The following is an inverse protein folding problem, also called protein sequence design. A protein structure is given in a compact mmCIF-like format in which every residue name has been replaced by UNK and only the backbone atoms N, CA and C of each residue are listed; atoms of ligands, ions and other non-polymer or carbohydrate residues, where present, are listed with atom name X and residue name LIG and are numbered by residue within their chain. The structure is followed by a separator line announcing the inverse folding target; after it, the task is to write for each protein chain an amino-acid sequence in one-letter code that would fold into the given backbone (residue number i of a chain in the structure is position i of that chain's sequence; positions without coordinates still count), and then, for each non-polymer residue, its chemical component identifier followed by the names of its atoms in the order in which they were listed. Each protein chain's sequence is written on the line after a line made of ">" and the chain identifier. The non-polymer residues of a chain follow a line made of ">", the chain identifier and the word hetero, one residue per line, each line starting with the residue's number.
data_IF_695748544818
#
_entry.id   IF_695748544818
#
_cell.length_a   1.000
_cell.length_b   1.000
_cell.length_c   1.000
_cell.angle_alpha   90.00
_cell.angle_beta   90.00
_cell.angle_gamma   90.00
#
_symmetry.space_group_name_H-M   'P 1'
#
loop_
_entity.id
_entity.type
_entity.pdbx_description
1 polymer ?
#
# COMPACT_ATOMS: atom_id res chain seq x y z
N UNK A 1 -40.48 34.94 -44.01
CA UNK A 1 -40.20 32.94 -44.37
C UNK A 1 -40.28 32.49 -43.36
N UNK A 2 -41.46 31.94 -42.84
CA UNK A 2 -41.00 31.06 -41.73
C UNK A 2 -41.42 29.80 -42.16
N UNK A 3 -40.09 28.53 -41.89
CA UNK A 3 -39.81 27.37 -42.43
C UNK A 3 -40.48 26.33 -41.45
N UNK A 4 -41.43 25.86 -41.73
CA UNK A 4 -42.34 24.70 -41.18
C UNK A 4 -41.52 23.93 -40.73
N UNK A 5 -41.33 22.57 -39.70
CA UNK A 5 -40.65 21.67 -39.21
C UNK A 5 -41.34 20.33 -40.42
N UNK A 6 -40.28 19.78 -40.66
CA UNK A 6 -40.45 18.26 -41.29
C UNK A 6 -40.46 17.76 -40.70
N UNK A 7 -42.07 16.17 -40.44
CA UNK A 7 -41.64 14.93 -39.78
C UNK A 7 -41.03 14.20 -39.74
N UNK A 8 -40.82 13.86 -38.37
CA UNK A 8 -39.73 11.94 -38.01
C UNK A 8 -40.65 11.18 -38.20
N UNK A 9 -40.39 10.32 -39.28
CA UNK A 9 -40.18 8.92 -40.02
C UNK A 9 -39.08 8.12 -40.07
N UNK A 10 -39.04 7.50 -39.04
CA UNK A 10 -37.98 6.24 -38.72
C UNK A 10 -38.15 5.32 -37.91
N UNK A 11 -38.97 4.17 -38.54
CA UNK A 11 -39.44 2.73 -37.36
C UNK A 11 -38.28 2.21 -37.20
N UNK A 12 -37.67 1.12 -36.49
CA UNK A 12 -36.76 0.87 -36.26
C UNK A 12 -37.22 -0.34 -35.45
N UNK A 13 -37.67 -1.37 -36.70
CA UNK A 13 -37.99 -3.15 -36.03
C UNK A 13 -36.64 -3.67 -35.27
N UNK A 14 -36.62 -3.52 -34.04
CA UNK A 14 -35.46 -5.12 -33.79
C UNK A 14 -36.30 -6.10 -33.91
N UNK A 15 -35.34 -7.41 -34.16
CA UNK A 15 -35.26 -8.79 -33.88
C UNK A 15 -35.55 -9.13 -32.50
N UNK A 16 -36.85 -9.59 -32.07
CA UNK A 16 -36.76 -9.82 -30.97
C UNK A 16 -36.28 -11.55 -30.59
N UNK A 17 -34.88 -11.64 -29.73
CA UNK A 17 -34.72 -13.04 -29.23
C UNK A 17 -34.85 -13.46 -27.97
N UNK A 18 -35.33 -14.72 -28.18
CA UNK A 18 -36.43 -15.59 -27.10
C UNK A 18 -35.61 -15.65 -25.74
N UNK A 19 -34.87 -14.70 -25.33
CA UNK A 19 -34.18 -14.88 -23.72
C UNK A 19 -34.44 -13.71 -23.19
N UNK A 20 -35.63 -12.72 -23.27
CA UNK A 20 -36.02 -11.92 -22.62
C UNK A 20 -34.91 -10.96 -21.68
N UNK A 21 -33.81 -10.75 -22.21
CA UNK A 21 -32.86 -9.64 -22.46
C UNK A 21 -33.50 -8.33 -23.17
N UNK A 22 -33.60 -6.91 -22.32
CA UNK A 22 -34.21 -6.07 -22.96
C UNK A 22 -32.52 -5.06 -22.69
N UNK A 23 -31.40 -4.94 -23.33
CA UNK A 23 -30.47 -3.72 -23.68
C UNK A 23 -31.16 -2.39 -23.74
N UNK A 24 -31.24 -1.55 -22.74
CA UNK A 24 -31.14 0.03 -23.06
C UNK A 24 -29.42 -0.10 -22.95
N UNK A 25 -29.13 0.96 -23.92
CA UNK A 25 -28.48 1.47 -24.14
C UNK A 25 -28.40 3.21 -24.11
N UNK A 26 -27.76 3.98 -22.51
CA UNK A 26 -27.88 5.20 -22.59
C UNK A 26 -26.11 5.46 -23.04
N UNK A 27 -25.96 6.38 -23.60
CA UNK A 27 -24.85 7.18 -23.80
C UNK A 27 -24.67 8.12 -22.62
N UNK A 28 -24.38 8.18 -21.57
CA UNK A 28 -24.19 9.13 -21.12
C UNK A 28 -22.25 9.00 -20.99
N UNK A 29 -22.22 10.66 -21.54
CA UNK A 29 -20.94 11.27 -21.80
C UNK A 29 -20.26 12.20 -20.99
N UNK A 30 -19.57 11.58 -19.97
CA UNK A 30 -18.89 12.30 -18.80
C UNK A 30 -17.00 11.87 -19.01
N UNK A 31 -16.53 13.02 -19.29
CA UNK A 31 -15.49 13.32 -19.60
C UNK A 31 -14.46 12.70 -19.36
N UNK A 32 -14.22 11.36 -19.02
CA UNK A 32 -13.13 10.43 -18.88
C UNK A 32 -13.06 9.36 -19.51
N UNK A 33 -11.96 8.92 -20.77
CA UNK A 33 -12.05 8.34 -21.79
C UNK A 33 -11.94 6.91 -21.40
N UNK A 34 -12.72 6.16 -21.99
CA UNK A 34 -12.76 4.43 -21.66
C UNK A 34 -13.36 3.44 -20.49
N UNK A 35 -14.51 4.52 -20.25
CA UNK A 35 -15.17 3.77 -19.05
C UNK A 35 -16.79 2.47 -19.94
N UNK A 36 -16.47 1.66 -20.00
CA UNK A 36 -17.65 0.65 -20.44
C UNK A 36 -18.30 0.41 -18.90
N UNK A 37 -19.67 0.30 -18.99
CA UNK A 37 -20.28 0.00 -18.04
C UNK A 37 -21.29 -1.14 -18.71
N UNK A 38 -21.33 -2.33 -17.75
CA UNK A 38 -22.50 -3.45 -17.64
C UNK A 38 -23.18 -3.59 -16.90
N UNK A 39 -24.46 -3.25 -17.01
CA UNK A 39 -25.28 -3.87 -15.73
C UNK A 39 -25.83 -5.33 -15.67
N UNK A 40 -25.72 -5.95 -14.96
CA UNK A 40 -26.72 -7.68 -14.78
C UNK A 40 -27.87 -7.76 -14.07
N UNK A 41 -28.98 -7.37 -14.50
CA UNK A 41 -29.87 -8.03 -13.41
C UNK A 41 -30.38 -8.65 -13.62
N UNK A 42 -30.70 -9.54 -12.06
CA UNK A 42 -30.59 -10.74 -11.82
C UNK A 42 -32.23 -10.82 -11.20
N UNK A 43 -32.85 -11.41 -11.51
CA UNK A 43 -34.56 -11.26 -10.90
C UNK A 43 -34.75 -11.26 -9.45
N UNK A 44 -35.04 -10.38 -8.67
CA UNK A 44 -36.03 -10.54 -7.88
C UNK A 44 -35.67 -9.13 -6.33
N UNK A 45 -34.03 -9.06 -6.52
CA UNK A 45 -33.60 -7.79 -5.59
C UNK A 45 -32.74 -7.23 -6.16
N UNK A 46 -33.05 -5.65 -6.26
CA UNK A 46 -31.97 -4.46 -6.52
C UNK A 46 -30.65 -4.42 -5.56
N UNK A 47 -29.90 -5.10 -5.34
CA UNK A 47 -28.71 -4.79 -4.80
C UNK A 47 -27.49 -4.13 -5.85
N UNK A 48 -27.60 -2.82 -5.52
CA UNK A 48 -26.16 -2.33 -6.08
C UNK A 48 -25.12 -2.26 -5.66
N UNK A 49 -24.89 -3.71 -6.28
CA UNK A 49 -23.38 -4.08 -6.55
C UNK A 49 -21.95 -3.57 -7.15
N UNK A 50 -21.60 -2.65 -6.85
CA UNK A 50 -20.22 -1.35 -7.51
C UNK A 50 -19.08 -2.62 -7.22
N UNK A 51 -18.82 -3.55 -8.81
CA UNK A 51 -17.84 -4.02 -8.83
C UNK A 51 -16.18 -2.81 -9.42
N UNK A 52 -16.09 -2.22 -8.18
CA UNK A 52 -14.99 -1.61 -8.66
C UNK A 52 -13.63 -2.28 -9.18
N UNK A 53 -13.46 -1.78 -10.69
CA UNK A 53 -12.39 -2.33 -10.97
C UNK A 53 -10.98 -1.67 -10.65
N UNK A 54 -10.20 -2.65 -9.80
CA UNK A 54 -8.67 -2.09 -9.07
C UNK A 54 -7.90 -1.22 -9.83
N UNK A 55 -8.25 -0.03 -10.02
CA UNK A 55 -7.48 0.82 -10.20
C UNK A 55 -7.55 2.31 -10.25
N UNK A 56 -6.93 3.17 -8.85
CA UNK A 56 -6.94 4.24 -8.63
C UNK A 56 -7.35 4.33 -7.45
N UNK A 57 -6.71 3.29 -6.66
CA UNK A 57 -6.07 3.77 -5.11
C UNK A 57 -5.49 4.83 -5.07
N UNK A 58 -5.02 6.38 -6.29
CA UNK A 58 -4.74 7.23 -6.46
C UNK A 58 -4.62 8.22 -5.43
N UNK A 59 -3.62 9.29 -5.45
CA UNK A 59 -3.35 10.28 -4.27
C UNK A 59 -4.72 11.04 -4.42
N UNK A 60 -6.13 10.83 -4.66
CA UNK A 60 -7.15 11.40 -4.48
C UNK A 60 -8.30 10.86 -3.56
N UNK A 61 -7.53 9.63 -3.06
CA UNK A 61 -8.45 8.90 -2.02
C UNK A 61 -7.92 9.61 -0.59
N UNK A 62 -6.27 10.18 -0.40
CA UNK A 62 -6.17 10.85 1.18
C UNK A 62 -6.28 12.20 0.89
N UNK A 63 -6.62 12.31 -0.51
CA UNK A 63 -7.09 14.16 -0.70
C UNK A 63 -8.59 14.65 -0.10
N UNK A 64 -9.64 13.66 -0.27
CA UNK A 64 -10.83 14.02 0.10
C UNK A 64 -10.88 14.52 1.64
N UNK A 65 -9.73 14.05 2.58
CA UNK A 65 -10.25 14.10 3.80
C UNK A 65 -9.41 14.51 4.84
N UNK A 66 -8.81 15.85 4.01
CA UNK A 66 -8.61 16.93 4.91
C UNK A 66 -9.26 17.93 4.99
N UNK A 67 -10.29 18.18 6.36
CA UNK A 67 -10.39 19.47 6.97
C UNK A 67 -11.37 19.06 8.25
N UNK A 68 -11.03 18.21 8.69
CA UNK A 68 -11.73 18.68 10.32
C UNK A 68 -10.60 18.57 11.53
N UNK A 69 -10.54 19.66 12.44
CA UNK A 69 -9.06 19.54 13.06
C UNK A 69 -9.82 19.18 14.77
N UNK A 70 -10.44 17.66 14.63
CA UNK A 70 -10.92 17.46 15.55
C UNK A 70 -9.70 16.87 16.06
N UNK A 71 -9.30 17.00 17.69
CA UNK A 71 -8.18 16.17 18.12
C UNK A 71 -8.75 14.46 18.17
N UNK A 72 -9.82 13.90 18.09
CA UNK A 72 -10.27 13.10 18.00
C UNK A 72 -10.82 12.86 16.66
N UNK A 73 -10.43 12.35 15.16
CA UNK A 73 -10.52 11.99 13.86
C UNK A 73 -11.61 11.31 13.97
N UNK A 74 -12.57 11.36 12.72
CA UNK A 74 -13.64 11.01 12.79
C UNK A 74 -14.20 9.73 13.22
N UNK A 75 -15.22 9.61 14.08
CA UNK A 75 -15.92 8.43 14.71
C UNK A 75 -15.77 7.08 14.62
N UNK A 76 -16.56 6.92 13.36
CA UNK A 76 -16.07 5.71 12.93
C UNK A 76 -14.69 5.66 11.89
N UNK A 77 -13.54 5.36 11.99
CA UNK A 77 -12.29 4.50 11.49
C UNK A 77 -12.64 3.04 10.29
N UNK A 78 -12.22 3.29 9.43
CA UNK A 78 -12.04 1.87 8.58
C UNK A 78 -10.96 1.59 8.15
N UNK A 79 -10.56 0.49 7.69
CA UNK A 79 -9.42 -0.09 7.68
C UNK A 79 -9.34 0.11 6.10
N UNK A 80 -8.02 0.98 6.04
CA UNK A 80 -7.60 1.29 5.04
C UNK A 80 -6.05 0.50 3.76
N UNK A 81 -6.38 -0.40 2.83
CA UNK A 81 -5.24 -1.44 2.51
C UNK A 81 -3.98 0.12 2.23
N UNK A 82 -3.47 -0.49 2.16
CA UNK A 82 -1.67 -0.26 1.75
C UNK A 82 -1.27 -0.83 1.13
N UNK A 83 -0.43 -0.23 -0.16
CA UNK A 83 0.49 -1.13 -1.14
C UNK A 83 1.84 -1.27 -0.50
N UNK A 84 1.97 -2.86 0.07
CA UNK A 84 3.90 -3.04 1.22
C UNK A 84 4.30 -3.86 -0.38
N UNK A 85 5.43 -3.39 -0.34
CA UNK A 85 6.90 -3.76 -0.87
C UNK A 85 7.52 -4.62 0.14
N UNK A 86 8.03 -5.90 -0.42
CA UNK A 86 8.74 -6.83 0.52
C UNK A 86 9.94 -7.10 -0.11
N UNK A 87 11.12 -6.78 0.74
CA UNK A 87 12.50 -6.88 0.13
C UNK A 87 13.42 -8.35 1.44
N UNK A 88 13.62 -9.05 0.88
CA UNK A 88 14.55 -10.33 1.30
C UNK A 88 16.00 -9.72 1.31
N UNK A 89 16.86 -9.47 2.10
CA UNK A 89 18.02 -9.09 1.67
C UNK A 89 19.41 -10.24 2.28
N UNK A 90 19.87 -11.51 1.32
CA UNK A 90 20.50 -12.59 1.18
C UNK A 90 21.06 -13.23 0.12
N UNK A 91 22.46 -13.73 0.57
CA UNK A 91 23.16 -14.13 -0.44
C UNK A 91 22.62 -15.44 -0.75
N UNK A 92 22.24 -16.10 0.35
CA UNK A 92 21.77 -17.72 -0.20
C UNK A 92 20.30 -18.05 -0.30
N UNK A 93 19.56 -17.04 0.32
CA UNK A 93 17.72 -16.81 -0.02
C UNK A 93 17.10 -17.39 -1.75
N UNK A 94 16.83 -18.21 -1.90
CA UNK A 94 15.74 -18.24 -3.05
C UNK A 94 14.10 -18.13 -2.82
N UNK A 95 13.36 -17.96 -3.98
CA UNK A 95 11.67 -17.59 -3.58
C UNK A 95 11.48 -18.87 -2.67
N UNK A 96 11.86 -20.03 -2.83
CA UNK A 96 11.67 -21.41 -2.12
C UNK A 96 11.64 -21.44 -0.64
N UNK A 97 13.10 -20.85 -0.56
CA UNK A 97 13.87 -20.91 0.94
C UNK A 97 13.67 -19.62 1.84
N UNK A 98 12.83 -18.36 0.99
CA UNK A 98 12.40 -17.74 1.89
C UNK A 98 11.05 -17.17 2.54
N UNK A 99 11.67 -17.91 3.94
CA UNK A 99 10.33 -18.01 4.94
C UNK A 99 10.57 -16.81 5.79
N UNK A 100 11.18 -15.62 6.04
CA UNK A 100 11.14 -14.67 6.01
C UNK A 100 10.38 -13.86 5.38
N UNK A 101 10.36 -13.57 4.03
CA UNK A 101 9.79 -12.69 3.22
C UNK A 101 8.66 -13.53 2.93
N UNK A 102 8.29 -14.27 3.16
CA UNK A 102 7.03 -15.49 2.61
C UNK A 102 6.26 -14.97 4.19
N UNK A 103 6.81 -15.10 4.98
CA UNK A 103 5.99 -14.72 6.61
C UNK A 103 5.22 -13.50 6.72
N UNK A 104 6.04 -12.39 6.14
CA UNK A 104 5.57 -11.04 5.87
C UNK A 104 4.61 -11.14 4.68
N UNK A 105 4.73 -11.59 3.44
CA UNK A 105 3.86 -11.30 2.98
C UNK A 105 2.21 -12.25 3.34
N UNK A 106 2.44 -13.17 3.97
CA UNK A 106 1.41 -13.84 4.71
C UNK A 106 0.59 -12.80 5.75
N UNK A 107 1.33 -12.49 6.34
CA UNK A 107 1.13 -11.36 7.43
C UNK A 107 -0.11 -10.00 6.71
N UNK A 108 0.71 -9.56 6.23
CA UNK A 108 0.45 -8.28 5.57
C UNK A 108 -1.15 -8.18 4.67
N UNK A 109 -1.21 -9.89 4.01
CA UNK A 109 -2.31 -10.55 2.74
C UNK A 109 -3.95 -10.72 4.32
N UNK A 110 -3.30 -11.43 5.13
CA UNK A 110 -4.54 -12.05 5.76
C UNK A 110 -4.78 -10.72 6.55
N UNK A 111 -4.14 -9.29 6.70
CA UNK A 111 -4.75 -7.89 7.55
C UNK A 111 -5.36 -7.49 6.27
N UNK A 112 -5.02 -7.68 5.08
CA UNK A 112 -6.19 -7.41 4.33
C UNK A 112 -5.29 -5.77 3.66
N UNK A 113 -4.15 -6.09 3.32
CA UNK A 113 -2.91 -4.99 2.48
C UNK A 113 -2.61 -5.68 1.31
N UNK A 114 -2.20 -4.65 0.25
CA UNK A 114 -2.17 -5.30 -1.03
C UNK A 114 0.08 -6.05 -1.06
N UNK A 115 0.57 -6.95 -1.85
CA UNK A 115 1.50 -6.94 -1.97
C UNK A 115 1.88 -6.31 -2.80
N UNK A 116 2.15 -4.91 -3.35
CA UNK A 116 2.86 -4.10 -4.25
C UNK A 116 3.52 -4.78 -4.84
N UNK A 117 4.93 -5.33 -4.33
CA UNK A 117 6.19 -6.02 -5.01
C UNK A 117 6.45 -7.70 -3.45
N UNK A 118 7.56 -8.12 -4.25
CA UNK A 118 8.23 -8.78 -3.71
C UNK A 118 9.83 -8.80 -4.50
N UNK A 119 10.75 -9.40 -3.85
CA UNK A 119 12.07 -9.18 -4.37
C UNK A 119 13.02 -9.73 -3.45
N UNK A 120 14.04 -10.08 -3.71
CA UNK A 120 15.35 -10.86 -3.14
C UNK A 120 16.58 -10.18 -3.46
N UNK A 121 17.20 -9.71 -3.12
CA UNK A 121 18.66 -8.86 -3.18
C UNK A 121 20.05 -9.71 -2.45
N UNK A 122 20.90 -9.53 -3.00
CA UNK A 122 22.24 -9.94 -2.28
C UNK A 122 22.19 -8.78 -0.81
N UNK A 123 23.17 -9.19 -0.04
CA UNK A 123 23.68 -8.36 1.46
C UNK A 123 25.11 -7.35 0.48
N UNK A 124 24.50 -6.50 -0.23
CA UNK A 124 25.27 -5.77 -0.78
C UNK A 124 24.40 -4.10 -0.80
N UNK A 125 25.00 -3.66 -0.14
CA UNK A 125 24.74 -2.11 0.63
C UNK A 125 24.08 -1.29 -1.39
N UNK A 126 24.80 -1.48 -2.06
CA UNK A 126 24.32 -0.51 -3.66
C UNK A 126 23.28 -1.66 -4.14
N UNK A 127 22.98 -2.86 -4.34
CA UNK A 127 21.53 -3.34 -4.52
C UNK A 127 20.65 -3.18 -3.45
N UNK A 128 20.78 -2.93 -2.50
CA UNK A 128 20.06 -2.72 -1.66
C UNK A 128 19.35 -1.02 -1.76
N UNK A 129 20.01 -0.37 -1.86
CA UNK A 129 19.87 1.08 -2.17
C UNK A 129 19.33 1.14 -3.59
N UNK A 130 19.66 0.15 -4.96
CA UNK A 130 18.66 0.50 -6.27
C UNK A 130 17.38 0.03 -5.85
N UNK A 131 16.93 -1.23 -5.43
CA UNK A 131 15.84 -1.65 -4.82
C UNK A 131 14.59 -0.57 -4.03
N UNK A 132 15.58 -0.29 -3.16
CA UNK A 132 14.55 0.69 -2.38
C UNK A 132 14.43 2.32 -2.57
N UNK A 133 15.51 2.40 -3.25
CA UNK A 133 15.13 4.00 -4.30
C UNK A 133 14.21 3.72 -5.38
N UNK A 134 14.32 2.64 -6.20
CA UNK A 134 12.99 2.06 -7.52
C UNK A 134 12.00 2.30 -5.93
N UNK A 135 11.32 1.80 -5.49
CA UNK A 135 10.22 2.07 -4.47
C UNK A 135 9.79 3.39 -4.02
N UNK A 136 10.86 3.93 -3.64
CA UNK A 136 10.33 5.27 -2.75
C UNK A 136 10.22 6.15 -3.88
N UNK A 137 10.46 6.20 -5.21
CA UNK A 137 9.66 6.87 -5.94
C UNK A 137 8.77 6.66 -6.99
N UNK A 138 8.31 4.93 -6.47
CA UNK A 138 6.89 4.51 -7.08
C UNK A 138 5.99 4.65 -6.70
N UNK A 139 5.12 5.63 -6.81
CA UNK A 139 3.94 5.86 -6.40
C UNK A 139 2.97 4.80 -5.94
N UNK A 140 2.73 3.71 -6.51
CA UNK A 140 2.25 2.33 -6.34
C UNK A 140 2.62 1.87 -4.98
N UNK A 141 3.80 1.84 -4.68
CA UNK A 141 4.41 1.57 -3.15
C UNK A 141 4.39 3.01 -2.19
N UNK A 142 3.84 2.21 -0.87
CA UNK A 142 3.20 3.50 0.09
C UNK A 142 4.24 2.51 1.10
N UNK A 143 4.47 1.35 1.68
CA UNK A 143 5.38 0.94 2.55
C UNK A 143 6.31 -0.17 2.19
N UNK A 144 7.95 -0.34 2.52
CA UNK A 144 8.68 -1.39 2.25
C UNK A 144 8.89 -1.93 3.65
N UNK A 145 9.47 -3.16 3.05
CA UNK A 145 9.24 -3.75 4.69
C UNK A 145 10.87 -4.50 4.45
N UNK A 146 12.16 -4.38 4.77
CA UNK A 146 13.29 -5.24 4.76
C UNK A 146 13.39 -6.48 5.93
N UNK A 147 13.94 -7.47 5.36
CA UNK A 147 14.37 -8.60 6.49
C UNK A 147 15.65 -9.20 5.85
N UNK A 148 17.01 -8.65 6.93
CA UNK A 148 17.88 -9.01 6.64
C UNK A 148 19.00 -8.55 6.49
N UNK A 149 20.23 -8.52 6.66
CA UNK A 149 21.71 -7.84 6.65
C UNK A 149 21.74 -6.72 7.90
N UNK A 150 20.64 -7.04 8.91
CA UNK A 150 20.81 -6.17 9.99
C UNK A 150 21.63 -6.75 11.43
N UNK A 151 22.74 -7.72 11.05
CA UNK A 151 23.38 -7.76 12.25
C UNK A 151 24.85 -7.24 11.79
N UNK A 152 25.69 -7.72 12.75
CA UNK A 152 27.12 -6.64 13.37
C UNK A 152 28.37 -7.30 12.58
N UNK A 153 28.21 -8.08 11.01
CA UNK A 153 28.89 -8.51 10.86
C UNK A 153 29.66 -7.78 9.44
N UNK A 154 30.86 -8.08 9.15
CA UNK A 154 31.40 -6.90 7.47
C UNK A 154 30.12 -6.94 6.77
N UNK A 155 29.79 -8.39 6.56
CA UNK A 155 28.55 -8.21 5.40
C UNK A 155 27.21 -7.52 5.90
N UNK A 156 26.78 -7.44 6.95
CA UNK A 156 25.55 -6.63 7.40
C UNK A 156 25.56 -5.32 6.96
N UNK A 157 24.92 -5.00 5.94
CA UNK A 157 24.93 -3.84 5.33
C UNK A 157 23.36 -3.26 5.48
N UNK A 158 22.27 -3.28 5.87
CA UNK A 158 20.97 -2.89 5.36
C UNK A 158 20.59 -1.66 6.01
N UNK A 159 21.20 -1.30 7.32
CA UNK A 159 20.51 0.01 7.76
C UNK A 159 21.92 1.20 7.38
N UNK A 160 23.23 0.46 7.03
CA UNK A 160 24.22 1.65 5.75
C UNK A 160 23.32 2.13 4.61
N UNK A 161 22.77 1.28 4.14
CA UNK A 161 22.41 1.38 3.21
C UNK A 161 20.88 2.02 2.95
N UNK A 162 20.23 1.34 3.39
CA UNK A 162 18.68 2.66 3.98
C UNK A 162 19.01 3.99 4.78
N UNK A 163 19.43 4.13 5.58
CA UNK A 163 19.28 5.45 6.48
C UNK A 163 20.26 6.48 5.86
N UNK A 164 20.47 6.54 4.66
CA UNK A 164 20.96 7.32 3.86
C UNK A 164 20.07 8.11 2.98
N UNK A 165 19.19 6.96 2.87
CA UNK A 165 17.83 7.26 2.05
C UNK A 165 16.68 7.83 2.82
N UNK A 166 16.71 7.79 4.17
CA UNK A 166 15.36 8.94 4.53
C UNK A 166 15.61 9.94 5.05
N UNK A 167 14.15 10.73 4.75
CA UNK A 167 13.72 12.10 4.97
C UNK A 167 14.16 12.09 6.72
N UNK A 168 13.44 11.44 7.17
CA UNK A 168 13.41 11.02 7.95
C UNK A 168 13.21 9.85 8.93
N UNK A 169 14.47 9.38 10.13
CA UNK A 169 14.18 8.22 11.41
C UNK A 169 13.45 8.30 11.85
N UNK A 170 12.34 7.41 12.33
CA UNK A 170 11.59 7.19 13.05
C UNK A 170 12.36 6.01 14.08
N UNK A 171 13.10 6.92 15.01
CA UNK A 171 14.13 6.40 16.22
C UNK A 171 13.49 5.20 17.13
N UNK A 172 12.05 5.66 17.37
CA UNK A 172 11.56 4.59 18.46
C UNK A 172 11.21 3.33 17.77
N UNK A 173 11.08 3.06 16.56
CA UNK A 173 11.21 1.58 15.89
C UNK A 173 12.00 0.83 16.46
N UNK A 174 13.31 1.14 16.69
CA UNK A 174 14.68 0.42 16.65
C UNK A 174 14.52 0.19 18.01
N UNK A 175 14.44 1.38 19.17
CA UNK A 175 14.25 0.80 20.47
C UNK A 175 12.78 0.24 20.77
N UNK A 176 11.39 0.54 20.55
CA UNK A 176 10.45 -0.51 20.66
C UNK A 176 10.78 -1.93 20.20
N UNK A 177 11.48 -1.89 19.00
CA UNK A 177 11.70 -3.26 18.60
C UNK A 177 12.90 -4.45 19.48
N UNK A 178 13.88 -3.61 19.78
CA UNK A 178 14.77 -4.54 20.93
C UNK A 178 14.07 -4.70 22.14
N UNK A 179 13.44 -3.54 22.50
CA UNK A 179 12.61 -3.72 24.42
C UNK A 179 11.79 -5.37 23.93
N UNK A 180 10.77 -5.20 23.32
CA UNK A 180 10.07 -6.24 22.88
C UNK A 180 10.67 -7.70 22.75
N UNK A 181 11.94 -7.48 21.50
CA UNK A 181 12.72 -8.23 21.86
C UNK A 181 13.79 -9.21 22.78
N UNK A 182 13.73 -7.93 24.07
CA UNK A 182 14.75 -8.36 25.00
C UNK A 182 13.40 -9.27 25.85
N UNK A 183 12.22 -9.73 25.75
CA UNK A 183 10.91 -10.25 26.41
C UNK A 183 11.48 -12.01 25.75
N UNK A 184 11.46 -12.05 24.90
CA UNK A 184 11.57 -12.82 23.66
C UNK A 184 12.97 -13.68 23.71
N UNK A 185 13.91 -12.93 23.73
CA UNK A 185 15.11 -13.49 23.60
C UNK A 185 15.91 -12.97 23.82
N UNK A 186 15.94 -12.43 25.14
CA UNK A 186 16.81 -11.89 26.21
C UNK A 186 17.93 -11.11 25.47
N UNK A 187 19.38 -11.19 25.84
CA UNK A 187 20.28 -10.21 25.30
C UNK A 187 20.86 -10.50 24.04
N UNK A 188 20.41 -11.44 23.61
CA UNK A 188 20.90 -11.65 21.97
C UNK A 188 19.87 -10.50 21.39
N UNK A 189 19.14 -10.06 21.80
CA UNK A 189 18.32 -8.76 21.09
C UNK A 189 19.64 -7.55 20.62
N UNK A 190 20.41 -7.06 21.55
CA UNK A 190 21.24 -6.11 21.79
C UNK A 190 22.27 -6.65 19.87
N UNK A 191 22.38 -8.03 19.57
CA UNK A 191 22.85 -7.94 17.83
C UNK A 191 21.78 -7.58 16.77
N UNK A 192 20.94 -6.57 16.94
CA UNK A 192 19.46 -6.32 16.28
C UNK A 192 19.71 -5.39 16.04
N UNK A 193 19.78 -4.96 14.63
CA UNK A 193 19.72 -3.38 14.03
C UNK A 193 19.06 -2.86 13.69
N UNK A 194 17.95 -3.07 13.85
CA UNK A 194 16.46 -2.74 13.31
C UNK A 194 16.18 -1.26 13.20
N UNK A 195 15.66 -0.94 11.64
CA UNK A 195 15.13 0.51 11.30
C UNK A 195 14.37 0.84 11.18
N UNK A 196 13.69 2.46 11.44
CA UNK A 196 12.72 2.39 10.02
C UNK A 196 12.86 4.19 10.18
N UNK A 197 11.80 4.43 8.80
CA UNK A 197 12.06 5.66 8.50
C UNK A 197 10.61 6.24 7.75
N UNK A 198 10.96 7.49 6.72
CA UNK A 198 9.99 7.90 5.95
C UNK A 198 10.73 8.98 4.94
N UNK A 199 10.74 8.25 3.52
CA UNK A 199 11.16 9.19 2.83
C UNK A 199 10.56 8.81 0.86
N UNK A 200 10.06 10.32 0.85
CA UNK A 200 9.39 10.75 -0.17
C UNK A 200 7.84 9.88 0.15
N UNK A 201 7.38 10.34 1.28
CA UNK A 201 6.18 10.03 1.78
C UNK A 201 5.74 7.75 1.71
N UNK A 202 6.51 7.70 1.43
CA UNK A 202 6.83 5.48 1.28
C UNK A 202 7.36 5.47 3.45
N UNK A 203 7.13 4.91 3.65
CA UNK A 203 7.19 4.32 4.69
C UNK A 203 8.54 3.31 5.12
N UNK A 204 9.33 2.96 5.77
CA UNK A 204 10.17 2.11 5.25
C UNK A 204 10.70 1.54 6.85
N UNK A 205 10.54 0.22 6.79
CA UNK A 205 10.60 -1.05 7.99
C UNK A 205 12.17 -1.68 8.01
N UNK A 206 13.18 -1.66 8.11
CA UNK A 206 13.75 -2.62 8.17
C UNK A 206 14.31 -3.79 9.23
N UNK A 207 14.04 -5.44 9.21
CA UNK A 207 13.31 -5.93 10.21
C UNK A 207 14.83 -7.01 10.04
N UNK A 208 15.11 -7.79 11.02
CA UNK A 208 16.26 -8.78 10.98
C UNK A 208 15.94 -9.76 10.23
N UNK A 209 16.80 -10.63 9.75
CA UNK A 209 16.37 -11.86 9.20
C UNK A 209 16.04 -13.37 8.99
N UNK A 210 15.45 -13.48 11.06
CA UNK A 210 14.78 -14.29 11.48
C UNK A 210 13.52 -14.01 11.19
N UNK A 211 12.68 -15.48 11.15
CA UNK A 211 11.40 -14.98 11.16
C UNK A 211 10.53 -14.71 12.02
N UNK A 212 11.30 -15.18 13.24
CA UNK A 212 11.04 -15.18 14.31
C UNK A 212 10.47 -13.37 14.48
N UNK A 213 12.01 -12.72 14.44
CA UNK A 213 12.19 -11.38 14.00
C UNK A 213 10.88 -10.76 13.56
N UNK A 214 10.97 -11.03 11.88
CA UNK A 214 9.55 -10.69 11.37
C UNK A 214 8.62 -10.47 11.76
N UNK A 215 8.46 -11.70 12.40
CA UNK A 215 6.63 -12.04 13.25
C UNK A 215 6.69 -11.25 14.05
N UNK A 216 7.66 -10.68 15.43
CA UNK A 216 8.03 -9.90 16.41
C UNK A 216 7.67 -8.34 15.84
N UNK A 217 8.21 -7.88 14.90
CA UNK A 217 8.30 -6.61 13.69
C UNK A 217 6.84 -6.18 13.62
N UNK A 218 6.52 -7.37 12.94
CA UNK A 218 5.02 -6.96 12.32
C UNK A 218 4.03 -7.17 13.13
N UNK A 219 3.63 -8.31 13.82
CA UNK A 219 2.50 -8.49 15.31
C UNK A 219 2.81 -7.37 16.08
N UNK A 220 4.23 -7.33 16.84
CA UNK A 220 4.10 -6.13 17.88
C UNK A 220 4.27 -4.60 17.49
N UNK A 221 4.69 -4.40 16.20
CA UNK A 221 4.51 -3.05 16.39
C UNK A 221 4.11 -2.27 14.84
N UNK A 222 4.56 -3.25 13.72
CA UNK A 222 3.85 -2.57 12.68
C UNK A 222 2.43 -2.37 12.14
N UNK A 223 1.96 -3.70 12.21
CA UNK A 223 0.66 -4.01 12.33
C UNK A 223 -0.24 -3.02 12.21
N UNK A 224 -0.58 -2.35 13.81
CA UNK A 224 -1.10 -1.51 14.63
C UNK A 224 -0.96 -0.24 13.80
N UNK A 225 0.39 0.51 13.60
CA UNK A 225 0.87 1.50 12.88
C UNK A 225 0.27 1.65 11.64
N UNK A 226 0.42 0.28 10.89
CA UNK A 226 -0.40 0.45 9.60
C UNK A 226 -1.79 0.29 9.53
N UNK A 227 -2.84 0.24 10.55
CA UNK A 227 -4.09 0.11 10.62
C UNK A 227 -4.45 1.56 10.83
N UNK A 228 -5.38 2.20 10.31
CA UNK A 228 -6.15 3.46 10.43
C UNK A 228 -6.45 3.27 11.64
N UNK A 229 -7.62 1.84 11.90
CA UNK A 229 -8.37 2.58 13.17
C UNK A 229 -7.72 2.30 14.52
N UNK A 230 -6.03 2.19 14.57
CA UNK A 230 -5.24 2.52 16.01
C UNK A 230 -5.63 3.52 16.04
N UNK A 231 -5.81 3.85 18.03
CA UNK A 231 -5.76 4.96 18.41
C UNK A 231 -4.56 4.98 19.23
N UNK A 232 -4.03 5.98 20.10
CA UNK A 232 -4.63 7.26 19.58
C UNK A 232 -3.94 7.81 18.66
N UNK A 233 -2.55 7.41 17.96
CA UNK A 233 -2.73 7.89 16.71
C UNK A 233 -1.98 6.66 15.84
N UNK A 234 -1.60 6.66 14.28
CA UNK A 234 -1.01 5.69 13.67
C UNK A 234 0.00 6.43 12.76
N UNK A 235 0.00 5.71 11.66
CA UNK A 235 1.38 6.03 10.02
C UNK A 235 0.61 6.07 9.66
N UNK A 236 -0.68 5.83 9.14
CA UNK A 236 -2.00 5.87 8.11
C UNK A 236 -2.45 7.63 8.17
N UNK A 237 -2.77 7.86 9.31
CA UNK A 237 -3.36 9.13 9.77
C UNK A 237 -2.71 10.22 8.81
N UNK A 238 -0.95 9.88 8.62
CA UNK A 238 -0.27 11.04 8.35
C UNK A 238 0.26 11.39 6.76
N UNK A 239 -0.09 9.87 6.32
CA UNK A 239 0.34 9.76 4.82
C UNK A 239 -0.39 10.65 4.10
N UNK A 240 -1.46 12.12 4.07
CA UNK A 240 -2.06 12.45 3.43
C UNK A 240 -1.32 13.80 3.25
N UNK A 241 -0.16 14.46 4.37
CA UNK A 241 0.06 15.43 4.78
C UNK A 241 1.91 14.60 4.26
N UNK A 242 2.18 13.89 4.34
CA UNK A 242 3.64 13.32 3.65
C UNK A 242 3.57 13.66 2.28
N UNK A 243 2.52 13.00 1.55
CA UNK A 243 2.28 12.58 -0.28
C UNK A 243 2.67 14.64 -0.77
N UNK A 244 1.45 15.49 0.68
CA UNK A 244 1.59 16.72 -0.24
C UNK A 244 3.35 17.50 -0.50
N UNK A 245 3.53 16.91 0.85
CA UNK A 245 4.86 18.06 0.87
C UNK A 245 5.93 17.73 -0.35
N UNK A 246 5.49 16.46 -0.81
CA UNK A 246 7.07 15.48 -2.00
C UNK A 246 6.11 16.56 -3.37
N UNK A 247 5.32 16.80 -3.88
CA UNK A 247 4.32 17.63 -4.60
C UNK A 247 4.69 19.11 -4.84
N UNK A 248 4.92 19.91 -4.06
CA UNK A 248 5.02 21.07 -3.50
C UNK A 248 6.93 21.87 -4.11
N UNK A 249 7.59 20.58 -4.45
CA UNK A 249 9.10 20.85 -4.51
C UNK A 249 9.13 20.47 -6.24
N UNK A 250 7.77 20.54 -6.79
CA UNK A 250 7.95 20.58 -8.53
C UNK A 250 7.93 21.78 -9.32
N UNK A 251 8.29 23.01 -9.09
CA UNK A 251 7.96 24.01 -9.27
C UNK A 251 8.72 25.45 -8.73
N UNK A 252 9.69 24.94 -8.71
CA UNK A 252 11.15 26.05 -8.53
C UNK A 252 12.21 25.47 -9.54
#
# INVERSE_FOLDING_TARGET
>A
MALDPVPASGGMTYPCRDDGIVEFGFDFQLGVKDTRFMLLSVRGKASLGIILSTQALTPTFYKEKTMTHDAHGPKDRYFVPLPIAVLTISDSRTEETDGSGKALVARLTEKGHTLAAKRIAPDDKYQIRAVVSDWIADPEVRVIITTGGTGVTARDGTPEAVKPLLDKEIEGFGEMFRAVSVEEIGSSALQSRALAGVANGTYLFCLPGSSGACRTGWDRLIEAQLDYRTRPCNFVELMPQLLAAGEGGKGA
#
